data_IF_029588118803
#
_entry.id   IF_029588118803
#
_cell.length_a   1.000
_cell.length_b   1.000
_cell.length_c   1.000
_cell.angle_alpha   90.00
_cell.angle_beta   90.00
_cell.angle_gamma   90.00
#
_symmetry.space_group_name_H-M   'P 1'
#
loop_
_entity.id
_entity.type
_entity.pdbx_description
1 polymer ?
#
# COMPACT_ATOMS: atom_id res chain seq x y z
N UNK A 1 -29.49 7.28 -27.80
CA UNK A 1 -28.78 8.06 -26.82
C UNK A 1 -27.60 7.68 -25.55
N UNK A 2 -27.05 6.21 -26.25
CA UNK A 2 -26.74 5.61 -25.37
C UNK A 2 -25.09 5.46 -25.41
N UNK A 3 -24.59 6.11 -26.32
CA UNK A 3 -23.18 5.55 -26.82
C UNK A 3 -22.30 6.62 -26.22
N UNK A 4 -22.89 8.05 -26.04
CA UNK A 4 -21.80 8.91 -25.53
C UNK A 4 -21.19 8.57 -23.78
N UNK A 5 -21.78 8.29 -23.25
CA UNK A 5 -21.52 8.10 -21.61
C UNK A 5 -20.90 6.72 -21.65
N UNK A 6 -20.88 5.80 -22.17
CA UNK A 6 -20.09 4.69 -22.06
C UNK A 6 -18.43 5.02 -22.73
N UNK A 7 -18.40 6.18 -23.43
CA UNK A 7 -17.50 6.44 -23.60
C UNK A 7 -16.30 7.02 -23.36
N UNK A 8 -17.17 7.86 -22.87
CA UNK A 8 -16.31 9.26 -21.28
C UNK A 8 -16.23 8.44 -20.25
N UNK A 9 -16.84 7.40 -19.53
CA UNK A 9 -16.55 6.57 -18.42
C UNK A 9 -15.36 5.44 -18.88
N UNK A 10 -15.28 4.92 -19.71
CA UNK A 10 -13.94 4.49 -20.40
C UNK A 10 -12.68 5.08 -20.70
N UNK A 11 -13.03 6.57 -21.24
CA UNK A 11 -11.73 7.76 -20.92
C UNK A 11 -11.60 7.83 -19.82
N UNK A 12 -12.14 7.97 -18.61
CA UNK A 12 -11.89 8.33 -17.18
C UNK A 12 -11.14 6.99 -16.75
N UNK A 13 -11.42 5.94 -16.62
CA UNK A 13 -10.87 4.54 -16.08
C UNK A 13 -9.67 4.27 -16.80
N UNK A 14 -9.33 4.51 -18.19
CA UNK A 14 -7.79 5.09 -18.52
C UNK A 14 -7.06 5.81 -17.82
N UNK A 15 -7.57 6.79 -17.55
CA UNK A 15 -6.76 7.97 -17.17
C UNK A 15 -6.64 8.09 -15.68
N UNK A 16 -6.91 7.48 -14.70
CA UNK A 16 -7.12 7.19 -13.53
C UNK A 16 -5.99 5.75 -12.93
N UNK A 17 -5.02 5.10 -14.31
CA UNK A 17 -4.81 3.74 -14.36
C UNK A 17 -3.69 3.90 -12.89
N UNK A 18 -2.69 4.51 -13.56
CA UNK A 18 -1.04 4.17 -12.31
C UNK A 18 -1.45 5.33 -10.86
N UNK A 19 -2.64 6.02 -10.73
CA UNK A 19 -3.00 6.48 -9.29
C UNK A 19 -3.58 5.53 -8.65
N UNK A 20 -4.20 5.08 -9.75
CA UNK A 20 -5.04 3.38 -8.75
C UNK A 20 -4.48 2.61 -8.27
N UNK A 21 -2.93 2.26 -9.36
CA UNK A 21 -2.31 0.94 -8.29
C UNK A 21 -1.72 1.69 -7.36
N UNK A 22 -1.29 3.27 -7.32
CA UNK A 22 -0.58 3.56 -5.76
C UNK A 22 -1.50 3.36 -4.43
N UNK A 23 -2.64 3.65 -4.98
CA UNK A 23 -3.78 3.52 -3.93
C UNK A 23 -3.80 2.22 -3.74
N UNK A 24 -4.01 0.88 -4.75
CA UNK A 24 -4.39 -0.23 -4.11
C UNK A 24 -2.91 -1.01 -3.36
N UNK A 25 -1.85 -0.27 -3.60
CA UNK A 25 -0.24 -1.10 -3.25
C UNK A 25 -0.57 -0.38 -1.89
N UNK A 26 -0.79 1.06 -1.66
CA UNK A 26 -0.89 1.66 -0.51
C UNK A 26 -1.96 0.94 0.77
N UNK A 27 -2.79 0.59 0.30
CA UNK A 27 -4.12 0.38 1.63
C UNK A 27 -3.86 -0.95 2.36
N UNK A 28 -3.05 -2.08 2.03
CA UNK A 28 -3.15 -3.51 3.13
C UNK A 28 -2.53 -3.40 3.86
N UNK A 29 -1.08 -2.87 4.05
CA UNK A 29 -0.40 -2.80 5.23
C UNK A 29 -0.53 -1.02 6.08
N UNK A 30 0.05 -0.28 4.66
CA UNK A 30 -0.50 0.81 5.59
C UNK A 30 -1.60 1.33 5.64
N UNK A 31 -2.60 1.31 5.01
CA UNK A 31 -4.07 2.08 5.51
C UNK A 31 -4.80 1.18 6.45
N UNK A 32 -4.75 0.02 5.51
CA UNK A 32 -5.71 -1.20 6.60
C UNK A 32 -5.35 -1.26 7.71
N UNK A 33 -4.63 -2.07 7.92
CA UNK A 33 -3.68 -2.44 9.49
C UNK A 33 -3.24 -1.28 10.24
N UNK A 34 -2.57 -0.73 9.98
CA UNK A 34 -1.79 1.01 10.95
C UNK A 34 -2.63 1.66 11.15
N UNK A 35 -3.80 2.44 10.16
CA UNK A 35 -4.95 2.76 10.36
C UNK A 35 -5.64 2.52 11.32
N UNK A 36 -6.25 0.65 11.62
CA UNK A 36 -7.09 0.16 11.96
C UNK A 36 -6.31 0.13 13.88
N UNK A 37 -4.94 -0.22 13.75
CA UNK A 37 -4.46 -0.23 15.35
C UNK A 37 -3.86 1.14 15.64
N UNK A 38 -4.10 1.99 15.09
CA UNK A 38 -4.43 3.77 15.39
C UNK A 38 -5.67 4.37 15.77
N UNK A 39 -6.73 4.12 15.15
CA UNK A 39 -7.62 4.04 15.20
C UNK A 39 -8.24 3.30 16.75
N UNK A 40 -7.52 2.01 17.25
CA UNK A 40 -7.71 1.11 18.46
C UNK A 40 -7.16 1.63 19.42
N UNK A 41 -6.15 2.55 19.02
CA UNK A 41 -5.53 3.26 20.61
C UNK A 41 -5.86 4.54 20.67
N UNK A 42 -5.65 5.57 19.74
CA UNK A 42 -6.01 7.06 19.46
C UNK A 42 -7.38 7.33 19.23
N UNK A 43 -8.46 6.51 18.77
CA UNK A 43 -9.76 6.94 18.59
C UNK A 43 -10.11 7.73 17.36
N UNK A 44 -10.81 8.36 17.22
CA UNK A 44 -11.11 8.94 15.64
C UNK A 44 -10.66 10.96 15.97
N UNK A 45 -10.27 11.15 17.16
CA UNK A 45 -9.39 12.32 17.24
C UNK A 45 -8.16 12.38 16.16
N UNK A 46 -7.81 11.22 15.68
CA UNK A 46 -6.51 11.24 15.13
C UNK A 46 -6.67 11.57 13.62
N UNK A 47 -7.81 11.49 13.39
CA UNK A 47 -8.71 11.46 11.98
C UNK A 47 -7.42 12.80 11.20
N UNK A 48 -7.47 13.86 11.61
CA UNK A 48 -6.48 14.94 11.01
C UNK A 48 -5.26 14.41 10.61
N UNK A 49 -4.61 13.57 11.00
CA UNK A 49 -3.31 12.85 10.36
C UNK A 49 -3.50 12.17 9.09
N UNK A 50 -4.31 11.44 8.92
CA UNK A 50 -4.83 10.85 7.88
C UNK A 50 -5.25 11.89 6.12
N UNK A 51 -5.75 12.57 6.26
CA UNK A 51 -5.96 14.05 5.85
C UNK A 51 -4.59 14.42 5.60
N UNK A 52 -3.16 14.93 6.58
CA UNK A 52 -2.08 15.56 6.18
C UNK A 52 -1.16 14.44 5.27
N UNK A 53 -1.56 12.95 5.76
CA UNK A 53 -0.77 12.26 5.05
C UNK A 53 -0.54 11.77 3.95
N UNK A 54 -2.40 11.75 3.37
CA UNK A 54 -2.86 11.76 2.22
C UNK A 54 -2.53 13.25 1.36
N UNK A 55 -2.41 14.43 1.89
CA UNK A 55 -2.25 15.52 1.04
C UNK A 55 -0.38 15.71 0.87
N UNK A 56 0.08 15.64 1.63
CA UNK A 56 1.62 15.17 1.71
C UNK A 56 1.57 14.59 0.57
N UNK A 57 1.18 12.97 0.37
CA UNK A 57 1.56 12.25 -0.39
C UNK A 57 0.94 12.41 -2.00
N UNK A 58 -0.07 13.39 -2.10
CA UNK A 58 -0.35 13.99 -3.11
C UNK A 58 1.00 14.86 -3.86
N UNK A 59 1.27 15.60 -3.00
CA UNK A 59 2.32 16.86 -3.11
C UNK A 59 3.51 16.09 -3.37
N UNK A 60 4.41 15.50 -2.84
CA UNK A 60 5.50 14.73 -3.44
C UNK A 60 5.30 13.85 -4.71
N UNK A 61 4.26 12.95 -4.73
CA UNK A 61 3.78 12.50 -6.19
C UNK A 61 3.81 12.91 -7.20
N UNK A 62 2.69 14.22 -7.27
CA UNK A 62 2.94 14.91 -8.03
C UNK A 62 3.96 15.71 -8.46
N UNK A 63 5.28 16.06 -7.48
CA UNK A 63 6.41 16.73 -7.65
C UNK A 63 7.68 15.48 -8.62
N UNK A 64 7.33 13.95 -8.20
CA UNK A 64 7.82 13.22 -8.62
C UNK A 64 7.13 13.25 -9.96
N UNK A 65 6.04 13.01 -10.62
CA UNK A 65 5.60 12.89 -12.12
C UNK A 65 6.19 14.34 -12.63
N UNK A 66 6.03 15.34 -12.21
CA UNK A 66 6.10 16.52 -12.90
C UNK A 66 7.95 16.50 -13.03
N UNK A 67 8.71 16.22 -11.96
CA UNK A 67 10.16 16.08 -12.50
C UNK A 67 10.14 15.22 -13.50
N UNK A 68 9.81 13.75 -13.76
CA UNK A 68 9.77 12.70 -14.62
C UNK A 68 9.10 13.24 -16.08
N UNK A 69 8.43 13.99 -16.34
CA UNK A 69 7.63 14.38 -17.11
C UNK A 69 8.83 15.68 -17.85
N UNK A 70 8.88 16.15 -17.27
CA UNK A 70 10.22 17.24 -17.64
C UNK A 70 11.38 16.85 -18.03
N UNK A 71 12.06 16.10 -17.30
CA UNK A 71 13.58 15.50 -17.52
C UNK A 71 13.52 14.05 -18.27
N UNK A 72 12.59 12.93 -18.66
CA UNK A 72 12.47 11.82 -18.80
C UNK A 72 13.08 10.78 -18.04
N UNK A 73 13.25 11.46 -16.80
CA UNK A 73 14.13 10.52 -15.86
C UNK A 73 13.30 10.38 -14.56
N UNK A 74 12.89 8.90 -13.84
CA UNK A 74 12.68 8.49 -12.83
C UNK A 74 13.99 9.56 -11.93
N UNK A 75 12.76 9.97 -10.63
CA UNK A 75 13.72 10.33 -9.51
C UNK A 75 14.94 9.28 -8.67
N UNK A 76 14.45 8.11 -9.02
CA UNK A 76 16.09 7.32 -8.77
C UNK A 76 16.92 7.84 -9.42
N UNK A 77 16.69 7.39 -11.01
CA UNK A 77 17.47 7.56 -12.02
C UNK A 77 18.16 9.08 -11.79
N UNK A 78 17.31 10.33 -11.63
CA UNK A 78 17.63 11.75 -11.31
C UNK A 78 18.79 11.80 -10.13
N UNK A 79 18.34 10.69 -9.08
CA UNK A 79 18.86 11.31 -7.38
C UNK A 79 20.90 10.10 -7.84
N UNK A 80 20.56 9.11 -8.46
CA UNK A 80 21.99 8.47 -8.66
C UNK A 80 23.32 9.44 -9.89
N UNK A 81 22.56 9.85 -10.59
CA UNK A 81 23.35 10.59 -11.65
C UNK A 81 23.57 11.66 -11.05
N UNK A 82 22.76 12.51 -10.62
CA UNK A 82 23.43 13.61 -9.82
C UNK A 82 24.07 13.89 -8.52
N UNK A 83 23.79 12.91 -7.84
CA UNK A 83 24.60 12.84 -6.44
C UNK A 83 25.01 11.79 -6.02
N UNK A 84 25.39 11.14 -7.58
CA UNK A 84 26.42 10.24 -7.23
C UNK A 84 26.50 8.58 -6.16
N UNK A 85 27.75 8.29 -6.04
CA UNK A 85 27.87 7.44 -4.87
C UNK A 85 27.42 7.02 -3.56
N UNK A 86 27.03 8.47 -2.81
CA UNK A 86 26.39 8.37 -2.23
C UNK A 86 24.66 8.34 -2.09
N UNK A 87 24.27 8.69 -2.71
CA UNK A 87 22.77 7.58 -2.94
C UNK A 87 22.68 6.46 -2.69
N UNK A 88 23.31 5.56 -3.56
CA UNK A 88 23.46 4.39 -3.59
C UNK A 88 24.04 3.91 -2.73
N UNK A 89 24.51 4.23 -1.54
CA UNK A 89 25.15 3.88 -0.05
C UNK A 89 23.99 4.00 1.03
N UNK A 90 23.15 4.82 0.71
CA UNK A 90 21.97 5.14 1.75
C UNK A 90 20.56 4.23 0.76
N UNK A 91 20.35 4.85 -0.68
CA UNK A 91 19.42 4.49 -0.66
C UNK A 91 19.33 2.34 -0.99
N UNK A 92 20.13 2.06 -0.96
CA UNK A 92 20.21 -0.01 -1.20
C UNK A 92 20.03 -0.86 -0.02
N UNK A 93 20.55 -0.14 1.39
CA UNK A 93 20.60 -0.60 2.61
C UNK A 93 19.07 -0.10 3.06
N UNK A 94 18.68 0.62 3.06
CA UNK A 94 16.88 1.37 3.25
C UNK A 94 16.09 0.83 2.19
N UNK A 95 15.88 0.21 0.76
CA UNK A 95 15.31 -0.18 0.28
C UNK A 95 15.59 -1.98 0.77
N UNK A 96 16.70 -2.51 0.93
CA UNK A 96 16.71 -4.02 1.23
C UNK A 96 16.00 -3.83 2.87
N UNK A 97 15.94 -3.21 3.76
CA UNK A 97 15.06 -3.51 4.98
C UNK A 97 13.55 -2.81 5.05
N UNK A 98 13.67 -1.99 4.26
CA UNK A 98 12.27 -1.46 4.14
C UNK A 98 11.51 -2.96 2.90
N UNK A 99 12.21 -3.84 2.51
CA UNK A 99 11.64 -4.56 1.50
C UNK A 99 11.42 -6.12 2.44
N UNK A 100 12.05 -6.28 3.57
CA UNK A 100 11.92 -6.93 4.65
C UNK A 100 10.83 -6.88 5.40
N UNK A 101 10.68 -5.74 5.85
CA UNK A 101 9.20 -5.58 6.55
C UNK A 101 7.89 -5.12 5.98
N UNK A 102 8.23 -4.26 4.68
CA UNK A 102 6.95 -4.52 3.74
C UNK A 102 6.40 -5.89 3.65
N UNK A 103 7.54 -6.54 3.51
CA UNK A 103 6.95 -8.07 2.84
C UNK A 103 6.27 -8.83 3.74
N UNK A 104 7.31 -8.80 5.09
CA UNK A 104 7.00 -9.84 6.55
C UNK A 104 5.26 -9.12 6.91
N UNK A 105 5.33 -7.94 6.83
CA UNK A 105 3.53 -7.27 6.75
C UNK A 105 2.77 -7.58 6.44
N UNK A 106 3.10 -7.41 4.81
CA UNK A 106 1.78 -7.66 3.63
C UNK A 106 2.10 -9.46 3.63
N UNK A 107 2.46 -10.06 3.94
CA UNK A 107 2.65 -11.60 4.01
C UNK A 107 1.83 -12.19 5.52
N UNK A 108 2.08 -11.70 6.75
CA UNK A 108 1.61 -11.49 7.98
C UNK A 108 0.15 -11.30 7.69
N UNK A 109 -0.44 -10.24 7.37
CA UNK A 109 -1.46 -9.74 6.73
C UNK A 109 -2.29 -10.76 5.94
N UNK A 110 -1.72 -10.97 5.06
CA UNK A 110 -2.51 -11.87 3.73
C UNK A 110 -2.84 -13.53 4.57
N UNK A 111 -1.77 -13.76 5.51
CA UNK A 111 -1.82 -14.64 6.08
C UNK A 111 -3.02 -14.94 7.05
N UNK A 112 -2.89 -13.18 8.03
CA UNK A 112 -4.39 -13.57 9.48
C UNK A 112 -5.87 -13.41 8.58
N UNK A 113 -5.92 -12.98 7.36
CA UNK A 113 -7.19 -12.28 7.01
C UNK A 113 -7.48 -14.15 6.01
N UNK A 114 -6.69 -14.58 5.61
CA UNK A 114 -6.96 -16.36 4.96
C UNK A 114 -7.56 -16.79 5.93
N UNK A 115 -6.48 -16.89 7.47
CA UNK A 115 -7.32 -17.93 8.39
C UNK A 115 -8.55 -17.61 9.24
N UNK A 116 -8.53 -16.34 8.94
CA UNK A 116 -9.87 -15.76 9.08
C UNK A 116 -11.05 -16.24 8.20
N UNK A 117 -10.95 -16.91 7.08
CA UNK A 117 -12.25 -16.69 5.72
C UNK A 117 -12.21 -18.41 6.16
N UNK A 118 -11.06 -18.77 6.20
CA UNK A 118 -10.76 -20.74 6.32
C UNK A 118 -9.91 -20.90 7.57
N UNK A 119 -10.47 -21.03 8.83
CA UNK A 119 -9.61 -21.55 10.32
C UNK A 119 -9.43 -23.19 9.68
N UNK A 120 -8.30 -23.32 9.45
CA UNK A 120 -8.09 -24.57 9.26
C UNK A 120 -6.95 -25.19 10.32
N UNK A 121 -6.55 -24.07 11.08
CA UNK A 121 -5.78 -24.27 12.30
C UNK A 121 -6.47 -23.79 13.62
N UNK A 122 -5.72 -24.45 14.53
CA UNK A 122 -6.15 -24.07 15.82
C UNK A 122 -5.57 -22.97 16.34
N UNK A 123 -4.17 -22.55 16.09
CA UNK A 123 -3.49 -21.42 16.18
C UNK A 123 -3.63 -20.52 15.20
N UNK A 124 -4.25 -19.32 15.63
CA UNK A 124 -3.82 -18.07 14.13
C UNK A 124 -2.51 -17.72 13.95
N UNK A 125 -1.43 -17.92 14.55
CA UNK A 125 -0.02 -17.71 14.63
C UNK A 125 0.58 -19.19 13.25
N UNK A 126 -0.42 -20.40 13.39
CA UNK A 126 0.20 -21.31 12.02
C UNK A 126 -0.27 -20.98 11.29
N UNK A 127 -1.73 -20.72 11.23
CA UNK A 127 -2.69 -20.08 9.97
C UNK A 127 -1.82 -19.01 9.30
N UNK A 128 -1.31 -17.65 9.83
CA UNK A 128 -0.66 -16.55 9.50
C UNK A 128 0.72 -17.17 9.05
N UNK A 129 1.29 -17.93 9.35
CA UNK A 129 2.55 -18.48 8.50
C UNK A 129 2.27 -19.16 7.43
N UNK A 130 1.75 -20.32 7.42
CA UNK A 130 1.26 -21.29 6.12
C UNK A 130 0.17 -19.89 4.70
N UNK A 131 -0.63 -19.90 5.80
CA UNK A 131 -1.05 -18.67 4.14
C UNK A 131 -0.66 -17.45 3.59
N UNK A 132 0.67 -17.11 4.68
CA UNK A 132 1.45 -15.66 4.53
C UNK A 132 2.81 -16.11 3.24
N UNK A 133 3.07 -17.38 3.50
CA UNK A 133 3.56 -18.29 2.30
C UNK A 133 2.94 -18.90 1.24
N UNK A 134 1.88 -19.12 1.40
CA UNK A 134 0.99 -19.25 0.08
C UNK A 134 0.77 -18.18 -0.51
N UNK A 135 0.26 -16.83 0.07
CA UNK A 135 0.24 -15.98 -0.91
C UNK A 135 1.32 -15.46 -1.32
N UNK A 136 2.32 -15.73 -0.61
CA UNK A 136 3.69 -14.63 -1.21
C UNK A 136 4.47 -15.74 -2.49
N UNK A 137 3.84 -16.96 -2.63
CA UNK A 137 3.99 -17.89 -4.15
C UNK A 137 3.52 -17.65 -4.69
N UNK A 138 2.34 -17.65 -4.53
CA UNK A 138 1.35 -17.10 -5.93
C UNK A 138 1.24 -15.62 -5.97
N UNK A 139 1.93 -14.56 -5.35
CA UNK A 139 1.81 -13.49 -5.70
C UNK A 139 3.25 -13.42 -6.54
N UNK A 140 4.43 -14.19 -6.40
CA UNK A 140 5.39 -14.49 -7.70
C UNK A 140 5.05 -15.36 -8.76
N UNK A 141 4.23 -16.03 -8.74
CA UNK A 141 3.70 -17.21 -9.49
C UNK A 141 2.90 -16.06 -10.62
N UNK A 142 1.77 -15.22 -10.40
CA UNK A 142 1.28 -14.38 -10.65
C UNK A 142 1.97 -13.12 -11.27
N UNK A 143 2.70 -12.52 -10.98
CA UNK A 143 4.15 -11.79 -11.33
C UNK A 143 4.85 -12.03 -12.80
N UNK A 144 5.08 -13.49 -12.72
CA UNK A 144 5.81 -13.77 -13.77
C UNK A 144 4.87 -14.56 -15.02
N UNK A 145 3.92 -15.03 -14.44
CA UNK A 145 2.96 -15.68 -15.64
C UNK A 145 1.69 -13.97 -16.16
N UNK A 146 1.53 -13.31 -15.68
CA UNK A 146 -0.01 -12.22 -16.34
C UNK A 146 0.92 -11.38 -16.82
N UNK A 147 2.21 -10.98 -16.68
CA UNK A 147 2.31 -9.46 -17.05
C UNK A 147 1.60 -8.17 -16.16
N UNK A 148 1.97 -7.10 -17.14
CA UNK A 148 1.47 -5.71 -16.13
C UNK A 148 -0.28 -5.84 -16.42
N UNK A 149 -0.92 -6.29 -17.44
CA UNK A 149 -2.50 -6.16 -17.98
C UNK A 149 -3.16 -6.99 -16.61
N UNK A 150 -2.95 -8.46 -16.48
CA UNK A 150 -3.39 -9.20 -15.37
C UNK A 150 -2.96 -8.49 -14.21
N UNK A 151 -2.13 -8.10 -13.95
CA UNK A 151 -1.91 -7.54 -12.43
C UNK A 151 -2.72 -5.88 -12.62
N UNK A 152 -2.62 -5.15 -13.44
CA UNK A 152 -3.39 -4.45 -13.33
C UNK A 152 -5.51 -4.61 -12.97
N UNK A 153 -5.78 -5.73 -13.95
CA UNK A 153 -7.22 -5.68 -13.88
C UNK A 153 -7.64 -6.60 -12.26
N UNK A 154 -6.73 -7.32 -11.72
CA UNK A 154 -6.20 -8.50 -10.22
C UNK A 154 -6.76 -6.69 -9.68
N UNK A 155 -5.64 -6.02 -9.56
CA UNK A 155 -5.52 -4.83 -8.60
C UNK A 155 -6.65 -4.18 -8.51
N UNK A 156 -7.75 -3.09 -9.70
CA UNK A 156 -8.62 -2.73 -9.97
C UNK A 156 -9.47 -3.66 -9.36
N UNK A 157 -9.95 -4.69 -9.57
CA UNK A 157 -11.27 -5.23 -8.84
C UNK A 157 -11.22 -5.60 -7.52
N UNK A 158 -9.76 -6.05 -6.92
CA UNK A 158 -9.86 -5.79 -5.50
C UNK A 158 -9.66 -4.61 -4.89
N UNK A 159 -9.03 -3.43 -5.18
CA UNK A 159 -9.53 -2.10 -4.58
C UNK A 159 -11.11 -1.60 -4.91
N UNK A 160 -11.25 -1.77 -6.27
CA UNK A 160 -12.85 -1.34 -5.99
C UNK A 160 -14.02 -1.84 -4.79
N UNK A 161 -14.15 -3.41 -4.78
CA UNK A 161 -14.61 -4.29 -3.96
C UNK A 161 -14.35 -3.64 -2.38
N UNK A 162 -12.82 -3.78 -2.65
CA UNK A 162 -12.42 -3.43 -0.74
C UNK A 162 -13.14 -2.17 -0.54
N UNK A 163 -12.97 -1.23 -1.19
CA UNK A 163 -13.15 0.51 -0.93
C UNK A 163 -14.99 0.30 -0.35
N UNK A 164 -15.11 -0.36 -1.51
CA UNK A 164 -16.89 -0.19 -1.23
C UNK A 164 -17.48 -1.02 0.01
N UNK A 165 -16.79 -2.42 0.35
CA UNK A 165 -16.74 -3.18 1.66
C UNK A 165 -16.81 -2.55 2.58
N UNK A 166 -15.46 -1.27 3.58
CA UNK A 166 -15.05 -0.89 3.95
C UNK A 166 -15.72 0.77 4.73
N UNK A 167 -16.18 1.28 3.19
CA UNK A 167 -16.61 2.03 3.59
C UNK A 167 -18.17 2.11 3.97
N UNK A 168 -18.51 1.10 3.52
CA UNK A 168 -20.07 0.67 4.20
C UNK A 168 -19.95 0.30 5.13
N UNK A 169 -18.46 -0.39 5.82
CA UNK A 169 -18.42 -0.98 7.16
C UNK A 169 -18.90 0.51 8.09
N UNK A 170 -17.51 1.47 7.91
CA UNK A 170 -17.26 2.42 8.48
C UNK A 170 -18.39 3.17 8.66
N UNK A 171 -19.31 3.59 7.88
CA UNK A 171 -20.47 4.22 7.87
C UNK A 171 -21.74 4.16 8.67
N UNK A 172 -21.62 2.32 9.04
CA UNK A 172 -22.74 1.50 9.35
C UNK A 172 -22.21 1.38 11.18
N UNK A 173 -20.88 1.32 11.47
CA UNK A 173 -20.55 1.31 12.66
C UNK A 173 -20.43 2.42 13.21
N UNK A 174 -20.22 3.13 12.59
CA UNK A 174 -19.92 4.82 13.21
C UNK A 174 -21.02 5.54 14.61
N UNK A 175 -21.04 5.58 15.70
CA UNK A 175 -21.74 5.98 16.55
C UNK A 175 -21.76 7.06 16.59
N UNK A 176 -20.72 8.18 16.41
CA UNK A 176 -20.63 9.66 16.64
C UNK A 176 -20.28 10.16 15.81
N UNK A 177 -20.46 11.08 14.84
CA UNK A 177 -20.61 11.52 13.25
C UNK A 177 -19.71 12.92 13.62
N UNK A 178 -20.16 13.50 14.82
CA UNK A 178 -19.85 14.42 15.43
C UNK A 178 -18.11 14.56 16.25
N UNK A 179 -18.00 13.24 16.65
CA UNK A 179 -16.52 13.47 16.75
C UNK A 179 -15.73 13.06 15.46
N UNK A 180 -16.10 12.37 14.90
CA UNK A 180 -15.46 12.25 13.41
C UNK A 180 -15.04 13.24 12.74
N UNK A 181 -16.13 14.24 12.44
CA UNK A 181 -16.25 15.79 12.32
C UNK A 181 -15.09 16.61 12.69
N UNK A 182 -15.61 16.46 14.43
CA UNK A 182 -14.49 17.19 15.07
C UNK A 182 -12.54 16.62 14.87
N UNK A 183 -12.71 15.08 14.83
CA UNK A 183 -10.92 14.65 14.46
C UNK A 183 -10.62 14.93 13.35
N UNK A 184 -11.22 15.02 12.13
CA UNK A 184 -10.91 15.71 11.02
C UNK A 184 -10.48 17.16 11.14
N UNK A 185 -11.16 18.24 12.06
CA UNK A 185 -11.09 19.30 11.62
C UNK A 185 -10.30 20.09 12.88
N UNK A 186 -9.74 19.31 13.92
CA UNK A 186 -9.34 19.85 14.96
C UNK A 186 -7.84 18.97 15.39
N UNK A 187 -6.57 19.41 15.18
CA UNK A 187 -5.02 19.02 15.42
C UNK A 187 -5.22 18.37 16.95
N UNK A 188 -5.06 16.69 17.27
CA UNK A 188 -5.00 16.51 18.51
C UNK A 188 -4.27 15.04 18.73
N UNK A 189 -3.17 15.26 19.46
CA UNK A 189 -2.16 13.82 19.92
C UNK A 189 -2.34 13.03 20.98
N UNK A 190 -3.79 12.29 21.15
CA UNK A 190 -3.68 11.63 22.59
C UNK A 190 -2.59 10.82 22.83
N UNK A 191 -2.71 10.38 24.35
CA UNK A 191 -1.49 9.68 24.37
C UNK A 191 -0.02 9.89 24.18
N UNK A 192 0.82 11.37 24.43
CA UNK A 192 1.67 11.81 23.75
C UNK A 192 3.17 10.90 24.48
N UNK A 193 3.02 10.76 25.89
CA UNK A 193 3.93 10.05 26.47
C UNK A 193 3.76 8.51 26.51
N UNK A 194 2.58 8.08 26.22
CA UNK A 194 2.19 6.56 25.97
C UNK A 194 2.65 5.98 24.86
N UNK A 195 3.15 6.30 23.57
CA UNK A 195 3.16 6.20 22.35
C UNK A 195 2.26 6.79 21.60
N UNK A 196 1.50 7.64 21.36
CA UNK A 196 0.61 8.31 20.58
C UNK A 196 1.72 8.70 19.77
N UNK A 197 2.80 9.28 20.14
CA UNK A 197 3.27 10.13 18.82
C UNK A 197 3.61 9.10 17.82
N UNK A 198 4.53 7.88 18.75
CA UNK A 198 4.51 6.67 17.32
C UNK A 198 3.67 6.68 16.59
N UNK A 199 2.62 6.47 16.70
CA UNK A 199 1.17 5.69 16.41
C UNK A 199 0.91 6.83 15.17
N UNK A 200 0.63 8.36 15.71
CA UNK A 200 0.66 9.22 14.53
C UNK A 200 1.76 9.56 13.57
N UNK A 201 2.70 9.36 14.13
CA UNK A 201 3.70 9.57 12.69
C UNK A 201 3.98 8.25 11.65
N UNK A 202 3.69 7.01 12.22
CA UNK A 202 2.97 5.75 11.61
C UNK A 202 2.18 5.66 10.85
N UNK A 203 0.84 6.38 10.90
CA UNK A 203 -0.54 6.44 10.43
C UNK A 203 -0.27 7.67 9.56
N UNK A 204 0.69 8.19 9.49
CA UNK A 204 1.05 9.61 8.39
C UNK A 204 1.91 9.13 7.75
N UNK A 205 2.92 8.76 8.08
CA UNK A 205 3.76 7.95 6.83
C UNK A 205 3.16 6.70 6.02
N UNK A 206 2.58 5.96 6.78
CA UNK A 206 1.72 4.69 6.65
C UNK A 206 0.78 4.94 5.07
N UNK A 207 -0.30 5.90 5.50
CA UNK A 207 -1.50 6.31 4.29
C UNK A 207 -0.68 6.83 2.88
N UNK A 208 -1.22 5.89 2.09
CA UNK A 208 -0.67 6.09 0.59
C UNK A 208 0.16 5.57 0.37
N UNK A 209 0.90 4.61 0.60
CA UNK A 209 2.21 3.74 0.74
C UNK A 209 3.14 4.71 1.04
N UNK A 210 4.24 4.04 1.02
CA UNK A 210 5.87 4.41 1.29
C UNK A 210 6.57 4.53 0.05
N UNK A 211 7.16 3.63 0.20
CA UNK A 211 8.81 3.61 -0.93
C UNK A 211 8.01 3.56 -2.40
N UNK A 212 6.82 2.39 -1.88
CA UNK A 212 5.90 2.37 -3.54
C UNK A 212 5.61 3.64 -4.16
N UNK A 213 5.59 4.97 -3.62
CA UNK A 213 5.03 6.14 -4.18
C UNK A 213 6.25 6.01 -5.50
N UNK A 214 7.50 5.71 -5.26
CA UNK A 214 8.00 5.83 -6.58
C UNK A 214 7.61 4.98 -7.40
N UNK A 215 6.73 4.02 -7.31
CA UNK A 215 6.41 3.02 -8.67
C UNK A 215 5.12 3.91 -9.30
N UNK A 216 4.70 4.92 -8.96
CA UNK A 216 4.26 5.27 -10.08
C UNK A 216 4.89 6.39 -11.38
N UNK A 217 5.79 6.66 -10.93
CA UNK A 217 6.87 6.47 -12.08
C UNK A 217 7.34 5.88 -13.32
N UNK A 218 7.08 4.67 -12.77
CA UNK A 218 7.53 3.12 -13.64
C UNK A 218 5.76 2.82 -14.08
N UNK A 219 4.78 3.14 -13.52
CA UNK A 219 3.59 2.78 -13.86
C UNK A 219 3.19 3.86 -14.55
N UNK A 220 3.59 5.19 -14.81
CA UNK A 220 3.24 6.10 -15.80
C UNK A 220 4.03 5.72 -16.87
N UNK A 221 5.25 5.15 -17.35
CA UNK A 221 5.95 4.67 -18.56
C UNK A 221 5.46 3.75 -19.10
N UNK A 222 4.55 2.20 -18.25
CA UNK A 222 4.12 1.26 -19.19
C UNK A 222 2.90 1.55 -19.61
N UNK A 223 2.25 3.06 -19.02
CA UNK A 223 1.13 3.81 -19.74
C UNK A 223 1.61 4.87 -20.79
N UNK A 224 2.84 4.66 -21.20
CA UNK A 224 3.56 5.78 -22.06
C UNK A 224 3.17 7.17 -21.92
N UNK A 225 3.26 7.64 -20.46
CA UNK A 225 3.12 8.93 -20.08
C UNK A 225 4.02 9.78 -19.86
N UNK A 226 4.53 10.31 -21.11
CA UNK A 226 6.10 10.61 -20.95
C UNK A 226 6.14 12.03 -21.49
N UNK A 227 5.31 12.99 -21.77
CA UNK A 227 4.87 14.16 -22.06
C UNK A 227 4.67 15.30 -21.21
N UNK A 228 5.30 16.63 -20.76
CA UNK A 228 4.68 17.34 -20.21
C UNK A 228 3.20 17.58 -20.28
N UNK A 229 2.65 17.85 -21.49
CA UNK A 229 1.49 18.06 -22.01
C UNK A 229 0.37 16.91 -20.53
N UNK A 230 0.73 15.41 -20.22
CA UNK A 230 0.15 14.92 -19.70
C UNK A 230 -0.01 14.93 -18.16
N UNK A 231 0.73 15.88 -17.46
CA UNK A 231 0.78 16.32 -16.47
C UNK A 231 -0.71 17.03 -15.57
N UNK A 232 -1.96 17.27 -16.14
CA UNK A 232 -3.17 17.91 -16.30
C UNK A 232 -3.84 16.29 -15.64
N UNK A 233 -3.52 14.89 -16.31
CA UNK A 233 -4.11 13.97 -16.72
C UNK A 233 -3.27 13.26 -14.87
N UNK A 234 -2.46 13.14 -14.93
CA UNK A 234 -1.39 12.92 -13.56
C UNK A 234 -2.07 13.45 -12.82
N UNK A 235 -2.43 14.94 -12.62
CA UNK A 235 -2.60 15.34 -11.35
C UNK A 235 -3.89 14.99 -10.89
N UNK A 236 -5.03 14.52 -11.92
CA UNK A 236 -6.40 13.94 -11.61
C UNK A 236 -5.74 12.61 -11.34
N UNK A 237 -5.23 12.00 -11.76
CA UNK A 237 -4.94 10.20 -11.34
C UNK A 237 -4.92 10.27 -9.98
N UNK A 238 -3.41 11.39 -9.57
CA UNK A 238 -3.57 11.23 -8.55
C UNK A 238 -4.16 12.01 -7.53
N UNK A 239 -4.98 12.93 -7.53
CA UNK A 239 -5.86 13.48 -6.85
C UNK A 239 -6.96 12.55 -6.47
N UNK A 240 -7.51 11.51 -7.57
CA UNK A 240 -8.36 10.76 -7.15
C UNK A 240 -8.09 9.95 -6.22
N UNK A 241 -6.55 8.81 -6.94
CA UNK A 241 -6.05 8.10 -5.86
C UNK A 241 -5.97 8.46 -4.22
N UNK A 242 -5.05 9.48 -4.13
CA UNK A 242 -4.78 10.12 -2.70
C UNK A 242 -6.75 10.51 -1.84
N UNK A 243 -7.39 11.00 -2.40
CA UNK A 243 -8.81 11.09 -2.07
C UNK A 243 -9.59 9.86 -2.03
N UNK A 244 -9.63 8.95 -2.56
CA UNK A 244 -9.81 7.21 -2.04
C UNK A 244 -8.78 6.84 -0.85
N UNK A 245 -7.52 7.12 -0.55
CA UNK A 245 -6.69 6.50 -0.07
C UNK A 245 -7.29 7.61 1.48
N UNK A 246 -7.63 8.61 1.21
CA UNK A 246 -7.91 8.96 2.66
C UNK A 246 -8.88 8.87 2.90
N UNK A 247 -10.22 8.61 1.80
CA UNK A 247 -11.53 7.82 2.63
C UNK A 247 -11.54 6.70 2.96
N UNK A 248 -10.68 6.12 2.78
CA UNK A 248 -10.15 4.49 3.57
C UNK A 248 -9.33 4.55 4.62
N UNK A 249 -8.92 5.45 4.57
CA UNK A 249 -7.82 5.57 5.85
C UNK A 249 -8.74 6.42 7.05
N UNK A 250 -9.20 7.25 6.88
CA UNK A 250 -10.28 7.13 7.47
C UNK A 250 -11.55 6.22 8.29
N UNK A 251 -12.00 5.73 7.30
CA UNK A 251 -12.69 4.60 7.38
C UNK A 251 -12.16 3.71 8.41
N UNK A 252 -11.02 3.04 7.91
CA UNK A 252 -10.23 2.31 9.03
C UNK A 252 -9.74 2.59 10.18
N UNK A 253 -9.51 3.99 10.49
CA UNK A 253 -9.86 4.54 11.72
C UNK A 253 -10.50 4.43 13.03
N UNK A 254 -11.92 4.76 12.17
CA UNK A 254 -13.36 4.67 12.74
C UNK A 254 -13.59 3.25 13.07
N UNK A 255 -13.36 2.21 11.76
CA UNK A 255 -13.62 0.97 12.23
C UNK A 255 -12.81 0.53 13.75
N UNK A 256 -11.42 0.85 13.52
CA UNK A 256 -10.22 0.44 14.32
C UNK A 256 -10.68 0.91 15.47
N UNK A 257 -11.63 2.34 16.06
CA UNK A 257 -11.83 2.78 17.14
C UNK A 257 -12.95 2.25 17.75
N UNK A 258 -13.57 1.38 17.18
CA UNK A 258 -14.89 0.76 17.91
C UNK A 258 -14.60 -0.44 18.40
N UNK A 259 -13.21 -1.19 18.25
CA UNK A 259 -12.91 -2.35 19.22
C UNK A 259 -12.02 -2.30 19.49
N UNK A 260 -11.41 -3.47 20.29
CA UNK A 260 -10.40 -2.94 21.65
C UNK A 260 -9.11 -4.76 20.65
N UNK A 261 -7.99 -4.28 20.16
CA UNK A 261 -7.31 -5.49 19.86
C UNK A 261 -6.21 -5.45 20.86
N UNK A 262 -6.03 -6.99 21.44
CA UNK A 262 -5.28 -7.42 22.35
C UNK A 262 -4.37 -8.30 22.16
N UNK A 263 -3.46 -8.64 22.60
CA UNK A 263 -1.98 -9.46 22.55
C UNK A 263 -1.74 -8.89 21.16
N UNK A 264 -1.51 -9.96 20.24
CA UNK A 264 0.01 -9.87 18.98
C UNK A 264 -1.10 -9.64 17.89
N UNK A 265 -2.56 -8.87 17.66
CA UNK A 265 -2.96 -8.17 17.17
C UNK A 265 -3.49 -9.43 15.96
N UNK A 266 -3.03 -10.27 16.02
CA UNK A 266 -3.29 -11.73 14.91
C UNK A 266 -4.86 -11.64 14.77
N UNK A 267 -5.57 -11.53 16.00
CA UNK A 267 -7.24 -11.70 15.79
C UNK A 267 -7.75 -10.26 15.16
N UNK A 268 -6.90 -9.10 15.02
CA UNK A 268 -7.76 -7.97 14.45
C UNK A 268 -8.55 -7.57 13.28
N UNK A 269 -8.76 -8.77 12.45
CA UNK A 269 -9.34 -8.64 11.22
C UNK A 269 -10.77 -9.62 12.01
N UNK A 270 -10.31 -10.59 12.40
CA UNK A 270 -11.40 -11.74 12.69
C UNK A 270 -12.45 -10.65 13.87
N UNK A 271 -11.69 -10.04 14.95
CA UNK A 271 -12.50 -9.13 16.00
C UNK A 271 -13.54 -8.03 14.96
N UNK A 272 -12.77 -7.56 13.55
CA UNK A 272 -13.74 -6.73 12.68
C UNK A 272 -14.62 -7.62 12.49
N UNK A 273 -14.64 -8.73 11.47
CA UNK A 273 -15.42 -9.35 10.74
C UNK A 273 -16.69 -9.85 11.72
N UNK A 274 -16.36 -10.28 13.18
CA UNK A 274 -17.32 -10.51 14.43
C UNK A 274 -17.97 -9.31 14.69
N UNK A 275 -17.69 -8.45 14.81
CA UNK A 275 -18.48 -7.25 15.19
C UNK A 275 -19.14 -6.62 13.96
N UNK A 276 -18.94 -6.92 13.12
CA UNK A 276 -19.99 -6.75 11.44
C UNK A 276 -21.24 -7.66 12.09
N UNK A 277 -21.11 -8.63 12.25
CA UNK A 277 -21.72 -10.08 11.87
C UNK A 277 -22.70 -9.70 13.44
N UNK A 278 -22.45 -9.17 14.43
CA UNK A 278 -23.52 -8.32 15.23
C UNK A 278 -24.26 -7.61 14.73
N UNK A 279 -23.86 -6.72 13.70
CA UNK A 279 -24.80 -5.64 13.30
C UNK A 279 -25.41 -5.82 11.89
N UNK A 280 -24.99 -6.76 10.68
CA UNK A 280 -25.35 -7.17 9.89
C UNK A 280 -25.48 -8.88 9.43
N UNK A 281 -25.54 -9.53 10.21
CA UNK A 281 -25.28 -10.58 10.39
C UNK A 281 -24.06 -11.07 9.75
N UNK A 282 -24.45 -12.67 9.20
CA UNK A 282 -22.84 -13.39 8.99
C UNK A 282 -22.82 -12.60 7.13
N UNK A 283 -23.91 -12.04 6.46
CA UNK A 283 -23.59 -11.25 5.10
C UNK A 283 -22.38 -10.16 5.72
N UNK A 284 -22.45 -9.16 6.29
CA UNK A 284 -21.39 -8.62 6.99
C UNK A 284 -20.25 -8.83 7.19
N UNK A 285 -20.42 -9.75 8.09
CA UNK A 285 -18.68 -10.66 8.24
C UNK A 285 -18.14 -11.03 6.78
N UNK A 286 -18.49 -12.15 5.76
CA UNK A 286 -17.85 -12.42 5.01
C UNK A 286 -17.54 -11.32 3.50
N UNK A 287 -18.44 -10.56 4.00
CA UNK A 287 -18.33 -9.25 2.87
C UNK A 287 -16.98 -8.47 3.54
N UNK A 288 -16.65 -8.09 4.70
CA UNK A 288 -15.87 -7.35 5.38
C UNK A 288 -14.50 -8.35 4.84
N UNK A 289 -14.37 -9.46 5.22
CA UNK A 289 -13.20 -10.66 5.36
C UNK A 289 -13.13 -10.50 3.67
N UNK A 290 -13.41 -10.91 2.77
CA UNK A 290 -13.23 -10.98 1.19
C UNK A 290 -12.42 -9.56 0.91
N UNK A 291 -13.21 -8.79 1.22
CA UNK A 291 -12.51 -6.98 1.25
C UNK A 291 -11.22 -6.83 1.67
N UNK A 292 -11.26 -6.88 3.51
CA UNK A 292 -10.11 -6.91 3.65
C UNK A 292 -8.58 -7.60 3.32
N UNK A 293 -9.32 -9.31 2.81
CA UNK A 293 -8.16 -9.92 1.84
C UNK A 293 -7.73 -9.95 0.68
N UNK A 294 -8.72 -8.94 -0.28
CA UNK A 294 -8.58 -8.71 -1.47
C UNK A 294 -7.79 -7.14 -1.58
N UNK A 295 -7.93 -6.12 -0.18
CA UNK A 295 -7.12 -5.30 0.10
C UNK A 295 -5.61 -5.76 0.22
N UNK A 296 -5.35 -6.41 0.96
CA UNK A 296 -4.10 -6.39 1.67
C UNK A 296 -3.55 -7.47 0.43
N UNK A 297 -3.90 -8.49 -0.30
CA UNK A 297 -3.23 -8.94 -1.22
C UNK A 297 -3.11 -8.56 -2.27
N UNK A 298 -4.03 -7.17 -3.06
CA UNK A 298 -3.55 -6.26 -3.64
C UNK A 298 -1.99 -5.37 -3.65
N UNK A 299 -1.79 -5.23 -2.31
CA UNK A 299 -1.14 -4.71 -1.78
C UNK A 299 0.31 -5.48 -2.11
N UNK A 300 0.40 -6.88 -1.35
CA UNK A 300 1.43 -7.88 -1.67
C UNK A 300 1.83 -7.85 -3.11
N UNK A 301 0.65 -8.15 -4.03
CA UNK A 301 1.11 -7.76 -5.55
C UNK A 301 2.08 -6.91 -5.91
N UNK A 302 1.23 -5.71 -5.38
CA UNK A 302 1.91 -4.32 -5.94
C UNK A 302 3.29 -4.00 -5.73
N UNK A 303 3.82 -4.32 -4.12
CA UNK A 303 4.80 -4.70 -4.53
C UNK A 303 6.06 -5.41 -4.79
N UNK A 304 5.55 -6.93 -5.17
CA UNK A 304 6.44 -8.09 -5.87
C UNK A 304 6.23 -7.63 -7.12
N UNK A 305 5.00 -6.57 -7.64
CA UNK A 305 5.47 -6.23 -9.17
C UNK A 305 6.85 -5.01 -9.02
N UNK A 306 6.65 -4.34 -8.70
CA UNK A 306 6.80 -2.25 -8.56
C UNK A 306 8.16 -3.03 -8.28
N UNK A 307 8.20 -3.38 -6.70
CA UNK A 307 9.99 -3.55 -5.64
C UNK A 307 10.86 -4.07 -6.58
N UNK A 308 10.98 -4.50 -7.11
CA UNK A 308 12.33 -5.56 -8.12
C UNK A 308 12.12 -4.54 -9.64
N UNK A 309 11.17 -3.73 -9.88
CA UNK A 309 11.42 -2.87 -10.94
C UNK A 309 12.56 -1.68 -10.52
N UNK A 310 12.26 -1.38 -9.33
CA UNK A 310 12.88 -0.11 -8.72
C UNK A 310 14.62 -0.78 -8.52
N UNK A 311 14.56 -1.84 -7.88
CA UNK A 311 15.80 -2.72 -7.81
C UNK A 311 16.88 -2.96 -9.33
N UNK A 312 15.91 -3.01 -10.09
CA UNK A 312 16.59 -3.57 -11.53
C UNK A 312 17.26 -2.38 -12.17
N UNK A 313 16.39 -0.93 -11.93
CA UNK A 313 16.60 -0.13 -12.43
C UNK A 313 17.81 0.54 -11.89
N UNK A 314 18.12 0.05 -10.27
CA UNK A 314 18.87 0.78 -9.38
C UNK A 314 20.81 0.25 -10.40
N UNK A 315 20.27 -1.22 -9.92
CA UNK A 315 21.52 -2.22 -10.56
C UNK A 315 22.05 -2.03 -11.93
N UNK A 316 21.06 -1.37 -12.79
CA UNK A 316 21.47 -0.92 -14.53
C UNK A 316 22.25 0.25 -14.05
N UNK A 317 21.62 1.15 -13.16
CA UNK A 317 22.26 2.73 -13.27
C UNK A 317 23.82 2.38 -12.31
N UNK A 318 23.66 1.88 -11.30
CA UNK A 318 25.07 1.23 -10.92
C UNK A 318 26.17 0.93 -12.15
N UNK A 319 25.73 0.08 -12.35
CA UNK A 319 26.66 -0.90 -13.61
C UNK A 319 26.73 -0.10 -14.98
N UNK A 320 25.94 0.85 -15.27
CA UNK A 320 25.95 1.65 -16.28
C UNK A 320 27.30 2.90 -16.06
N UNK A 321 27.12 3.06 -15.03
CA UNK A 321 28.23 4.72 -14.33
C UNK A 321 29.55 3.82 -13.86
N UNK A 322 29.22 2.67 -13.93
CA UNK A 322 30.94 2.16 -13.55
C UNK A 322 32.11 1.67 -14.87
N UNK A 323 31.22 1.33 -16.03
CA UNK A 323 31.66 0.99 -17.49
C UNK A 323 31.58 2.04 -18.48
N UNK A 324 31.19 3.30 -17.71
CA UNK A 324 30.66 4.54 -18.86
C UNK A 324 30.12 4.53 -19.79
N UNK A 325 28.54 3.12 -19.97
CA UNK A 325 28.08 3.22 -20.50
C UNK A 325 26.82 3.71 -21.09
N UNK A 326 26.05 3.58 -22.09
CA UNK A 326 24.65 4.09 -21.52
C UNK A 326 23.84 3.65 -21.02
N UNK A 327 23.05 4.04 -20.38
CA UNK A 327 21.78 3.88 -19.17
C UNK A 327 20.48 3.35 -20.54
N UNK A 328 19.82 2.12 -19.67
CA UNK A 328 18.73 1.53 -20.43
C UNK A 328 17.69 2.23 -19.57
N UNK A 329 16.79 2.95 -20.75
CA UNK A 329 15.30 3.45 -20.13
C UNK A 329 14.29 2.58 -19.76
N UNK A 330 14.60 1.31 -20.14
CA UNK A 330 13.36 0.16 -19.93
C UNK A 330 14.03 -0.56 -19.55
N UNK A 331 13.52 -1.50 -18.02
CA UNK A 331 13.65 -2.43 -17.50
C UNK A 331 13.37 -3.84 -17.86
N UNK A 332 14.16 -4.40 -18.13
CA UNK A 332 14.04 -5.91 -18.35
C UNK A 332 13.37 -6.79 -17.45
N UNK A 333 12.29 -7.06 -17.30
CA UNK A 333 11.64 -7.98 -16.58
C UNK A 333 12.17 -9.43 -16.20
N UNK A 334 12.95 -9.50 -16.87
CA UNK A 334 13.52 -11.11 -17.50
C UNK A 334 14.75 -11.04 -17.05
N UNK A 335 15.35 -10.10 -16.63
CA UNK A 335 16.62 -9.78 -16.07
C UNK A 335 16.97 -10.43 -14.75
N UNK A 336 18.14 -11.17 -14.88
CA UNK A 336 18.96 -11.62 -13.18
C UNK A 336 18.21 -10.53 -12.03
N UNK A 337 18.27 -9.42 -11.93
CA UNK A 337 18.10 -8.32 -10.88
C UNK A 337 17.09 -8.59 -11.01
N UNK A 338 16.07 -7.93 -11.67
CA UNK A 338 14.53 -7.93 -11.40
C UNK A 338 14.06 -9.37 -10.77
N UNK A 339 14.07 -10.63 -11.53
CA UNK A 339 13.85 -12.18 -10.69
C UNK A 339 14.44 -12.27 -10.05
N UNK A 340 15.38 -12.05 -9.86
CA UNK A 340 16.52 -12.64 -8.52
C UNK A 340 16.12 -11.50 -7.36
N UNK A 341 15.49 -10.37 -7.39
CA UNK A 341 15.16 -9.72 -6.45
C UNK A 341 13.48 -9.95 -6.00
N UNK A 342 12.52 -10.27 -6.92
CA UNK A 342 11.27 -10.54 -6.48
C UNK A 342 11.58 -12.55 -5.55
N UNK A 343 12.31 -12.94 -6.17
CA UNK A 343 12.11 -13.84 -5.29
C UNK A 343 12.82 -13.79 -3.70
N UNK A 344 13.93 -12.72 -3.67
CA UNK A 344 14.65 -12.32 -2.89
C UNK A 344 13.13 -11.93 -1.94
N UNK A 345 12.30 -10.85 -2.01
CA UNK A 345 11.39 -10.05 -1.65
C UNK A 345 10.07 -11.16 -1.15
N UNK A 346 9.91 -12.49 -1.38
CA UNK A 346 9.12 -13.24 -1.70
C UNK A 346 9.92 -14.03 -0.72
N UNK A 347 10.95 -14.40 -0.22
CA UNK A 347 11.34 -15.57 0.65
C UNK A 347 11.72 -14.82 1.46
N UNK A 348 12.72 -13.98 1.45
CA UNK A 348 13.49 -13.28 2.55
C UNK A 348 12.49 -13.01 3.79
N UNK A 349 11.61 -12.12 3.66
CA UNK A 349 10.56 -11.59 4.56
C UNK A 349 9.80 -12.48 5.07
N UNK A 350 9.85 -13.93 5.09
CA UNK A 350 9.18 -15.05 5.56
C UNK A 350 9.57 -15.00 6.81
N UNK A 351 11.13 -15.12 7.53
CA UNK A 351 11.64 -14.88 8.76
C UNK A 351 10.44 -13.74 9.70
N UNK A 352 10.26 -12.93 8.98
CA UNK A 352 9.18 -11.85 9.69
C UNK A 352 7.60 -12.73 10.14
N UNK A 353 7.51 -13.93 9.65
CA UNK A 353 6.36 -14.49 9.69
C UNK A 353 6.03 -14.62 11.35
N UNK A 354 7.39 -15.41 11.95
CA UNK A 354 7.47 -15.86 13.12
C UNK A 354 7.48 -14.61 14.47
N UNK A 355 7.29 -13.47 13.75
CA UNK A 355 7.28 -12.20 14.88
C UNK A 355 5.50 -12.00 15.38
N UNK A 356 5.30 -11.31 16.02
CA UNK A 356 3.63 -10.91 16.13
C UNK A 356 3.49 -9.51 14.95
N UNK A 357 2.44 -10.01 14.71
CA UNK A 357 1.96 -9.14 13.40
C UNK A 357 1.81 -7.62 13.89
N UNK A 358 1.41 -7.03 14.85
CA UNK A 358 1.45 -5.92 15.54
C UNK A 358 2.69 -5.02 15.38
N UNK A 359 4.33 -6.07 16.41
CA UNK A 359 5.17 -5.50 16.06
C UNK A 359 6.08 -5.33 14.56
N UNK A 360 5.94 -6.35 13.37
CA UNK A 360 5.74 -6.43 12.03
C UNK A 360 5.40 -4.80 11.52
N UNK A 361 4.23 -4.34 11.73
CA UNK A 361 3.13 -3.83 11.54
C UNK A 361 3.93 -2.43 11.71
N UNK A 362 4.12 -2.42 13.25
CA UNK A 362 4.66 -0.79 13.70
C UNK A 362 5.85 -0.73 13.69
N UNK A 363 6.80 -1.57 13.34
CA UNK A 363 8.27 -1.58 12.28
C UNK A 363 7.84 -0.80 11.13
N UNK A 364 7.23 -1.44 9.97
CA UNK A 364 6.91 -0.85 8.74
C UNK A 364 6.41 -0.18 8.68
N UNK A 365 5.93 0.65 9.40
CA UNK A 365 4.81 1.96 9.44
C UNK A 365 5.87 2.95 10.07
N UNK A 366 6.45 2.74 10.86
CA UNK A 366 8.08 4.04 11.56
C UNK A 366 8.79 4.06 10.27
N UNK A 367 9.14 3.05 9.73
CA UNK A 367 10.30 3.01 8.40
C UNK A 367 10.07 3.77 7.07
N UNK A 368 8.08 3.58 7.00
CA UNK A 368 7.44 4.48 5.70
C UNK A 368 8.20 5.55 5.23
N UNK A 369 8.24 6.43 7.33
CA UNK A 369 8.20 8.29 7.01
C UNK A 369 9.71 8.53 6.37
N UNK A 370 10.72 7.00 6.89
CA UNK A 370 12.13 7.46 6.62
C UNK A 370 12.68 7.67 5.13
N UNK A 371 11.66 7.14 4.49
CA UNK A 371 11.63 8.01 2.89
C UNK A 371 11.37 8.98 2.22
#
# INVERSE_FOLDING_TARGET
MNRSSNSSFRSFLITIGPGLLVAATGVGAGDLATAAFTGNKLGVTILWVVLLGASLKFVLNEGLARWQLATGQTLLEGAVIRLGPVISFIFLPYLLLWSFFVGSALMSACGVAMHAIVPIFDQASQGKIFFGIIHSLIGVMLVLVGGFVLFEKVMNACIIFMFFCVLLTAVIICENWGDVVTGLLIPRIPQIGSGGLGWTIALMGGVGGTLTVLCYGYWMREKERTEVSELGTCRIDLGFAYVATAIFGISMVIIGSTIQVEGTGAGLIVDLADKLEGSLGSVGRWTFLIGAWGAIFSSLLGVWQSVPYIFADFWDLIQARDRDSTYATEVDTKSLPYRGYLFAIAIVPMVGLFFSFKQVQKVYAIFGPMF
#
